data_IF_432515493434
#
_entry.id   IF_432515493434
#
_cell.length_a   1.000
_cell.length_b   1.000
_cell.length_c   1.000
_cell.angle_alpha   90.00
_cell.angle_beta   90.00
_cell.angle_gamma   90.00
#
_symmetry.space_group_name_H-M   'P 1'
#
loop_
_entity.id
_entity.type
_entity.pdbx_description
1 polymer ?
#
# COMPACT_ATOMS: atom_id res chain seq x y z
N UNK A 1 18.15 -1.70 1.02
CA UNK A 1 16.44 -1.46 1.37
C UNK A 1 15.83 -0.30 0.85
N UNK A 2 14.26 -0.52 -0.09
CA UNK A 2 14.14 0.28 -0.52
C UNK A 2 12.43 0.23 0.12
N UNK A 3 11.96 1.55 0.93
CA UNK A 3 11.05 2.03 1.33
C UNK A 3 9.66 2.66 0.29
N UNK A 4 8.85 2.10 0.03
CA UNK A 4 7.48 2.47 -1.19
C UNK A 4 6.67 3.52 -0.07
N UNK A 5 6.40 4.68 -0.23
CA UNK A 5 5.21 4.88 0.46
C UNK A 5 3.90 5.17 -0.59
N UNK A 6 2.64 5.11 0.09
CA UNK A 6 1.91 5.24 -0.56
C UNK A 6 0.68 5.90 -0.04
N UNK A 7 -0.16 6.85 -0.71
CA UNK A 7 -0.97 8.00 -0.09
C UNK A 7 -2.50 8.08 -0.80
N UNK A 8 -3.73 7.34 -0.37
CA UNK A 8 -4.92 7.36 -1.21
C UNK A 8 -6.10 7.65 0.08
N UNK A 9 -6.98 8.28 -0.76
CA UNK A 9 -8.60 7.96 -0.61
C UNK A 9 -8.85 6.61 0.13
N UNK A 10 -9.97 6.28 0.81
CA UNK A 10 -10.98 5.10 1.01
C UNK A 10 -12.52 5.66 1.38
N UNK A 11 -13.42 4.54 0.59
CA UNK A 11 -14.30 5.19 1.31
C UNK A 11 -14.66 4.79 2.79
N UNK A 12 -14.71 3.87 2.83
CA UNK A 12 -14.32 3.34 4.80
C UNK A 12 -13.49 2.56 5.15
N UNK A 13 -12.77 3.44 6.36
CA UNK A 13 -11.42 2.76 6.88
C UNK A 13 -11.03 1.26 7.40
N UNK A 14 -12.65 0.70 7.82
CA UNK A 14 -12.60 -0.35 8.49
C UNK A 14 -13.20 -1.34 7.37
N UNK A 15 -13.23 -1.18 6.10
CA UNK A 15 -14.04 -2.24 5.33
C UNK A 15 -12.46 -2.04 4.52
N UNK A 16 -11.84 -1.34 4.35
CA UNK A 16 -10.32 -0.99 3.50
C UNK A 16 -9.45 -1.98 3.95
N UNK A 17 -9.25 -1.78 5.50
CA UNK A 17 -8.63 -2.69 6.77
C UNK A 17 -8.68 -4.24 6.33
N UNK A 18 -9.77 -4.43 6.59
CA UNK A 18 -9.96 -5.89 6.62
C UNK A 18 -9.43 -6.36 5.01
N UNK A 19 -9.78 -5.67 4.13
CA UNK A 19 -9.52 -6.10 2.68
C UNK A 19 -7.84 -5.90 2.53
N UNK A 20 -7.56 -5.27 3.44
CA UNK A 20 -5.68 -5.15 3.36
C UNK A 20 -5.00 -6.26 3.98
N UNK A 21 -5.60 -6.19 5.08
CA UNK A 21 -4.82 -7.48 6.21
C UNK A 21 -5.37 -8.52 5.21
N UNK A 22 -6.52 -8.90 4.47
CA UNK A 22 -6.41 -10.10 3.88
C UNK A 22 -5.50 -10.29 2.36
N UNK A 23 -5.07 -9.67 2.30
CA UNK A 23 -4.10 -9.42 1.01
C UNK A 23 -2.47 -9.57 1.40
N UNK A 24 -2.75 -9.93 2.94
CA UNK A 24 -0.89 -9.79 3.29
C UNK A 24 0.07 -11.05 3.05
N UNK A 25 -0.98 -12.08 2.94
CA UNK A 25 0.18 -13.26 2.18
C UNK A 25 0.59 -12.78 1.00
N UNK A 26 -0.56 -12.36 -0.19
CA UNK A 26 0.15 -11.49 -1.19
C UNK A 26 1.50 -11.00 -1.44
N UNK A 27 1.37 -9.69 -0.39
CA UNK A 27 1.98 -8.73 -0.35
C UNK A 27 3.07 -9.77 -0.01
N UNK A 28 3.33 -10.56 0.79
CA UNK A 28 5.23 -11.45 1.32
C UNK A 28 5.35 -11.81 0.06
N UNK A 29 4.59 -12.62 -0.80
CA UNK A 29 5.01 -13.15 -1.83
C UNK A 29 5.63 -12.37 -3.17
N UNK A 30 5.33 -11.12 -2.99
CA UNK A 30 5.46 -9.63 -3.88
C UNK A 30 6.43 -9.21 -2.81
N UNK A 31 6.91 -9.57 -2.25
CA UNK A 31 8.74 -9.80 -1.49
C UNK A 31 8.14 -8.20 -0.80
N UNK A 32 7.82 -8.11 0.11
CA UNK A 32 7.48 -7.29 0.60
C UNK A 32 7.61 -7.78 2.11
N UNK A 33 8.79 -7.29 3.09
CA UNK A 33 9.42 -7.33 4.19
C UNK A 33 9.39 -6.44 5.62
N UNK A 34 8.39 -5.50 5.43
CA UNK A 34 7.46 -4.49 6.80
C UNK A 34 6.55 -4.17 5.88
N UNK A 35 5.98 -3.28 6.70
CA UNK A 35 5.03 -2.15 6.15
C UNK A 35 4.10 -1.57 7.02
N UNK A 36 3.76 -1.09 7.48
CA UNK A 36 3.35 0.09 8.62
C UNK A 36 1.59 0.80 7.55
N UNK A 37 0.97 1.02 8.59
CA UNK A 37 -0.38 1.98 7.96
C UNK A 37 -1.04 2.97 8.92
N UNK A 38 -1.00 4.28 8.28
CA UNK A 38 -1.57 5.36 8.73
C UNK A 38 -2.92 5.85 8.74
N UNK A 39 -3.63 6.58 10.14
CA UNK A 39 -4.60 7.77 8.75
C UNK A 39 -3.81 8.81 8.95
N UNK A 40 -4.85 9.82 8.52
CA UNK A 40 -4.35 11.01 8.46
C UNK A 40 -5.31 11.99 10.29
N UNK A 41 -4.68 12.26 10.70
CA UNK A 41 -4.98 12.92 12.02
C UNK A 41 -6.13 13.79 11.56
N UNK A 42 -6.03 14.37 10.56
CA UNK A 42 -7.40 15.24 10.14
C UNK A 42 -8.52 14.21 9.18
N UNK A 43 -8.26 13.27 9.03
CA UNK A 43 -9.10 12.43 7.93
C UNK A 43 -9.05 10.80 8.20
N UNK A 44 -9.75 10.07 8.83
CA UNK A 44 -9.65 8.76 9.07
C UNK A 44 -9.55 7.83 7.40
N UNK A 45 -10.24 8.87 6.79
CA UNK A 45 -10.47 8.44 5.64
C UNK A 45 -8.96 8.50 3.97
N UNK A 46 -8.34 9.58 4.97
CA UNK A 46 -6.76 9.22 4.28
C UNK A 46 -5.71 9.17 4.42
N UNK A 47 -5.39 7.79 3.83
CA UNK A 47 -4.36 6.77 4.20
C UNK A 47 -2.82 6.57 3.91
N UNK A 48 -2.26 6.63 4.54
CA UNK A 48 -0.98 6.28 4.20
C UNK A 48 -0.12 5.18 4.49
N UNK A 49 0.79 4.56 3.83
CA UNK A 49 1.03 3.48 4.06
C UNK A 49 2.52 3.10 3.53
N UNK A 50 3.62 2.61 4.15
CA UNK A 50 4.67 2.09 3.97
C UNK A 50 4.74 0.46 3.32
N UNK A 51 5.58 0.10 2.26
CA UNK A 51 6.05 -1.46 2.50
C UNK A 51 7.95 -1.36 1.49
N UNK A 52 8.17 -1.78 2.78
CA UNK A 52 9.49 -2.40 2.86
C UNK A 52 10.06 -3.53 1.61
N UNK A 53 11.02 -2.98 0.80
CA UNK A 53 11.65 -4.16 -0.15
C UNK A 53 13.03 -4.18 -0.33
N UNK A 54 13.30 -5.88 -0.64
CA UNK A 54 14.57 -5.58 -1.02
C UNK A 54 15.65 -4.62 -1.49
N UNK A 55 15.09 -4.81 -2.84
CA UNK A 55 15.34 -3.91 -4.07
C UNK A 55 13.92 -2.85 -4.42
N UNK A 56 14.76 -1.67 -5.20
CA UNK A 56 14.02 -1.17 -5.82
C UNK A 56 13.04 -1.72 -7.27
N UNK A 57 13.78 -2.64 -7.98
CA UNK A 57 12.98 -3.17 -8.95
C UNK A 57 11.99 -4.36 -8.16
N UNK A 58 11.81 -4.81 -7.32
CA UNK A 58 10.51 -5.55 -6.54
C UNK A 58 9.61 -4.79 -6.25
N UNK A 59 9.85 -3.68 -5.68
CA UNK A 59 8.93 -2.19 -5.06
C UNK A 59 8.28 -1.68 -6.17
N UNK A 60 8.89 -1.48 -7.59
CA UNK A 60 8.39 -0.74 -8.92
C UNK A 60 7.57 -2.22 -9.67
N UNK A 61 7.85 -3.46 -9.56
CA UNK A 61 7.35 -4.86 -9.88
C UNK A 61 5.42 -4.46 -9.47
N UNK A 62 6.09 -4.56 -7.75
CA UNK A 62 4.68 -4.65 -6.83
C UNK A 62 3.52 -3.36 -6.79
N UNK A 63 4.15 -2.29 -7.45
CA UNK A 63 3.26 -0.89 -7.96
C UNK A 63 2.72 -1.20 -9.11
N UNK A 64 2.85 -1.84 -10.18
CA UNK A 64 2.43 -1.81 -11.15
C UNK A 64 1.83 -2.83 -11.34
N UNK A 65 1.86 -4.26 -10.69
CA UNK A 65 1.22 -5.04 -10.72
C UNK A 65 -0.41 -5.17 -10.86
N UNK A 66 -1.35 -6.12 -11.61
CA UNK A 66 -2.64 -6.45 -11.53
C UNK A 66 -3.31 -6.41 -10.37
N UNK A 67 -2.56 -7.64 -9.70
CA UNK A 67 -2.97 -7.89 -8.57
C UNK A 67 -3.33 -7.10 -7.41
N UNK A 68 -2.34 -5.76 -7.13
CA UNK A 68 -2.68 -4.94 -6.33
C UNK A 68 -3.69 -4.16 -6.81
N UNK A 69 -3.76 -3.82 -7.84
CA UNK A 69 -4.81 -2.13 -8.88
C UNK A 69 -6.31 -3.19 -8.58
N UNK A 70 -6.15 -4.70 -8.27
CA UNK A 70 -7.55 -5.19 -8.15
C UNK A 70 -7.84 -5.39 -6.76
N UNK A 71 -6.63 -5.34 -6.03
CA UNK A 71 -7.00 -5.78 -5.00
C UNK A 71 -7.06 -4.29 -3.94
N UNK A 72 -6.81 -3.33 -4.61
CA UNK A 72 -7.52 -1.58 -3.87
C UNK A 72 -8.63 -1.32 -4.45
N UNK A 73 -9.32 -1.42 -5.52
CA UNK A 73 -10.38 -1.48 -6.05
C UNK A 73 -11.73 -2.12 -5.54
N UNK A 74 -11.16 -3.55 -5.13
CA UNK A 74 -11.85 -3.96 -4.20
C UNK A 74 -12.13 -3.86 -2.75
N UNK A 75 -11.21 -3.07 -2.19
CA UNK A 75 -10.90 -2.96 -0.63
C UNK A 75 -11.60 -1.02 -0.56
N UNK A 76 -11.83 -0.64 -1.79
CA UNK A 76 -12.43 1.00 -2.12
C UNK A 76 -11.75 1.82 -2.18
N UNK A 77 -10.55 1.86 -2.73
CA UNK A 77 -9.73 2.69 -2.88
C UNK A 77 -10.49 3.83 -4.09
N UNK A 78 -10.76 5.12 -3.33
CA UNK A 78 -11.58 6.12 -3.96
C UNK A 78 -11.50 7.07 -5.10
N UNK A 79 -9.80 7.19 -5.08
CA UNK A 79 -8.73 8.57 -5.81
C UNK A 79 -7.91 7.41 -6.01
N UNK A 80 -7.10 7.93 -7.05
CA UNK A 80 -5.26 7.64 -7.80
C UNK A 80 -4.89 7.38 -6.41
N UNK A 81 -4.12 7.07 -5.90
CA UNK A 81 -3.02 6.77 -5.20
C UNK A 81 -1.63 7.90 -5.86
N UNK A 82 -0.91 8.34 -4.55
CA UNK A 82 0.47 8.80 -4.87
C UNK A 82 1.09 8.06 -4.34
N UNK A 83 2.24 7.56 -4.92
CA UNK A 83 3.04 6.48 -4.70
C UNK A 83 4.89 7.21 -4.85
N UNK A 84 5.48 6.61 -4.02
CA UNK A 84 6.83 7.33 -4.43
C UNK A 84 7.97 6.34 -3.49
N UNK A 85 8.94 6.38 -4.20
CA UNK A 85 10.01 5.59 -3.31
C UNK A 85 11.59 6.02 -2.73
N UNK A 86 11.85 5.63 -1.95
CA UNK A 86 13.13 6.04 -0.82
C UNK A 86 13.99 5.20 -0.16
N UNK A 87 15.80 5.80 -0.31
CA UNK A 87 16.35 5.27 0.70
C UNK A 87 16.52 5.61 1.90
N UNK A 88 16.95 4.94 2.71
CA UNK A 88 17.31 5.07 4.34
C UNK A 88 18.54 6.28 3.58
N UNK A 89 18.63 7.73 4.51
CA UNK A 89 19.61 8.75 4.20
C UNK A 89 20.87 8.30 5.46
#
# INVERSE_FOLDING_TARGET
MIRMFVRHPVADYATWKQAYDAFERDRVGMGVRGHAVFQSADDPKDITAWHDFDTLEAAQAFVKSDQLREAMDAAGVTGEPTIWFTTPA
#
